data_IF_019578327373
#
_entry.id   IF_019578327373
#
_cell.length_a   1.000
_cell.length_b   1.000
_cell.length_c   1.000
_cell.angle_alpha   90.00
_cell.angle_beta   90.00
_cell.angle_gamma   90.00
#
_symmetry.space_group_name_H-M   'P 1'
#
loop_
_entity.id
_entity.type
_entity.pdbx_description
1 polymer ?
#
# COMPACT_ATOMS: atom_id res chain seq x y z
N UNK A 1 26.40 23.32 -13.74
CA UNK A 1 26.63 22.32 -12.42
C UNK A 1 25.38 22.32 -12.15
N UNK A 2 24.78 20.78 -12.87
CA UNK A 2 23.47 20.28 -12.18
C UNK A 2 23.53 20.17 -10.77
N UNK A 3 22.51 20.99 -9.65
CA UNK A 3 22.56 20.24 -8.53
C UNK A 3 22.04 19.45 -8.04
N UNK A 4 22.90 19.22 -6.87
CA UNK A 4 22.94 17.73 -6.76
C UNK A 4 21.04 17.56 -5.69
N UNK A 5 20.65 17.64 -6.39
CA UNK A 5 19.13 17.50 -5.77
C UNK A 5 19.43 16.41 -4.65
N UNK A 6 19.06 17.11 -3.67
CA UNK A 6 19.11 16.67 -2.48
C UNK A 6 17.82 16.03 -2.00
N UNK A 7 17.88 14.89 -1.41
CA UNK A 7 16.41 13.92 -0.78
C UNK A 7 16.05 14.71 0.62
N UNK A 8 14.49 16.01 0.05
CA UNK A 8 14.48 16.72 0.81
C UNK A 8 12.94 16.64 1.46
N UNK A 9 12.21 16.99 2.59
CA UNK A 9 11.28 16.60 2.83
C UNK A 9 9.76 17.68 1.61
N UNK A 10 10.84 18.65 1.14
CA UNK A 10 9.66 19.50 -0.34
C UNK A 10 9.37 18.33 -1.53
N UNK A 11 11.19 17.28 -2.02
CA UNK A 11 10.77 16.57 -2.98
C UNK A 11 10.39 15.09 -2.29
N UNK A 12 10.11 15.15 -0.76
CA UNK A 12 9.34 13.77 -0.61
C UNK A 12 8.02 14.08 -0.48
N UNK A 13 7.51 15.52 -0.43
CA UNK A 13 6.30 15.98 -0.65
C UNK A 13 5.64 15.68 -1.54
N UNK A 14 6.82 16.09 -2.87
CA UNK A 14 6.13 16.11 -4.37
C UNK A 14 5.55 14.93 -4.74
N UNK A 15 6.94 14.01 -4.32
CA UNK A 15 6.78 12.45 -4.70
C UNK A 15 5.58 11.59 -4.24
N UNK A 16 4.74 12.04 -2.64
CA UNK A 16 3.31 11.68 -2.64
C UNK A 16 2.55 12.48 -2.89
N UNK A 17 2.38 13.72 -4.05
CA UNK A 17 1.76 14.57 -4.72
C UNK A 17 1.57 13.60 -5.61
N UNK A 18 2.53 13.29 -7.12
CA UNK A 18 2.63 12.65 -7.79
C UNK A 18 2.19 11.75 -7.85
N UNK A 19 2.50 10.42 -6.50
CA UNK A 19 1.71 8.99 -6.50
C UNK A 19 0.39 9.36 -6.23
N UNK A 20 -0.29 10.17 -5.83
CA UNK A 20 -2.10 10.36 -5.68
C UNK A 20 -2.39 10.66 -6.78
N UNK A 21 -1.80 11.39 -7.43
CA UNK A 21 -2.21 11.79 -9.10
C UNK A 21 -2.36 10.95 -9.51
N UNK A 22 -1.11 10.04 -10.03
CA UNK A 22 -1.14 8.54 -10.37
C UNK A 22 -2.00 7.66 -10.36
N UNK A 23 -2.39 7.47 -8.73
CA UNK A 23 -3.33 6.28 -8.47
C UNK A 23 -4.67 6.65 -8.41
N UNK A 24 -5.11 8.10 -8.23
CA UNK A 24 -6.41 8.53 -8.90
C UNK A 24 -6.43 8.57 -10.24
N UNK A 25 -5.82 8.67 -11.25
CA UNK A 25 -5.67 8.39 -12.55
C UNK A 25 -6.42 7.04 -13.00
N UNK A 26 -5.65 6.29 -12.59
CA UNK A 26 -5.69 4.56 -12.43
C UNK A 26 -6.47 3.85 -11.87
N UNK A 27 -7.20 4.52 -10.65
CA UNK A 27 -8.08 4.12 -9.93
C UNK A 27 -8.80 2.66 -10.53
N UNK A 28 -9.69 2.92 -11.22
CA UNK A 28 -10.72 2.46 -12.34
C UNK A 28 -9.91 1.00 -12.65
N UNK A 29 -8.76 0.95 -13.43
CA UNK A 29 -8.52 0.23 -13.76
C UNK A 29 -7.31 -0.70 -12.71
N UNK A 30 -7.35 -0.16 -11.49
CA UNK A 30 -6.60 -1.09 -10.42
C UNK A 30 -7.76 -1.77 -9.93
N UNK A 31 -8.96 -0.97 -10.21
CA UNK A 31 -10.40 -2.04 -9.46
C UNK A 31 -10.51 -3.03 -10.17
N UNK A 32 -10.13 -3.03 -11.34
CA UNK A 32 -10.64 -4.03 -12.66
C UNK A 32 -10.09 -4.92 -12.53
N UNK A 33 -8.78 -4.75 -12.20
CA UNK A 33 -7.65 -5.87 -12.19
C UNK A 33 -7.28 -6.89 -10.91
N UNK A 34 -8.18 -6.28 -9.89
CA UNK A 34 -8.32 -6.66 -8.26
C UNK A 34 -9.39 -8.20 -8.54
N UNK A 35 -8.71 -8.86 -9.11
CA UNK A 35 -9.02 -10.82 -8.26
C UNK A 35 -8.26 -11.52 -7.08
N UNK A 36 -7.46 -10.65 -6.62
CA UNK A 36 -6.36 -11.35 -5.39
C UNK A 36 -6.52 -10.54 -3.85
N UNK A 37 -7.03 -10.96 -2.46
CA UNK A 37 -7.09 -12.15 -2.58
C UNK A 37 -8.81 -12.25 -2.99
N UNK A 38 -9.58 -11.23 -3.11
CA UNK A 38 -11.12 -11.36 -3.36
C UNK A 38 -10.85 -10.29 -4.37
N UNK A 39 -12.17 -11.12 -4.99
CA UNK A 39 -12.29 -10.00 -6.45
C UNK A 39 -13.27 -8.72 -5.89
N UNK A 40 -13.13 -7.99 -5.09
CA UNK A 40 -14.03 -6.52 -4.36
C UNK A 40 -13.84 -5.34 -5.28
N UNK A 41 -12.99 -5.30 -5.92
CA UNK A 41 -13.07 -4.42 -7.45
C UNK A 41 -12.07 -3.04 -6.31
N UNK A 42 -11.93 -3.20 -5.08
CA UNK A 42 -11.63 -1.95 -4.53
C UNK A 42 -10.08 -1.68 -4.17
N UNK A 43 -9.54 -2.00 -4.41
CA UNK A 43 -7.97 -1.86 -4.24
C UNK A 43 -7.15 -0.49 -5.04
N UNK A 44 -7.73 -0.02 -5.87
CA UNK A 44 -7.33 1.00 -6.17
C UNK A 44 -7.88 2.38 -5.14
N UNK A 45 -9.24 2.29 -4.83
CA UNK A 45 -9.92 3.20 -4.01
C UNK A 45 -9.10 3.34 -3.27
N UNK A 46 -8.79 1.93 -2.16
CA UNK A 46 -8.12 1.60 -0.78
C UNK A 46 -7.11 2.45 -1.25
N UNK A 47 -6.15 2.00 -1.77
CA UNK A 47 -4.42 2.80 -1.76
C UNK A 47 -4.64 4.55 -2.37
N UNK A 48 -5.50 4.42 -3.35
CA UNK A 48 -5.41 6.33 -3.11
C UNK A 48 -5.88 7.20 -2.04
N UNK A 49 -7.01 6.46 -1.21
CA UNK A 49 -7.25 7.08 -0.16
C UNK A 49 -6.42 7.00 0.90
N UNK A 50 -5.78 5.98 1.27
CA UNK A 50 -4.72 5.80 1.80
C UNK A 50 -3.16 7.10 1.55
N UNK A 51 -3.41 7.10 0.19
CA UNK A 51 -2.17 8.20 -0.36
C UNK A 51 -3.02 9.51 0.11
N UNK A 52 -3.98 10.07 -0.54
CA UNK A 52 -4.55 10.90 0.05
C UNK A 52 -4.64 11.69 1.65
N UNK A 53 -4.95 10.64 2.23
CA UNK A 53 -4.53 10.96 3.93
C UNK A 53 -3.21 11.37 4.26
N UNK A 54 -2.33 10.93 3.50
CA UNK A 54 -0.87 11.16 3.42
C UNK A 54 -0.70 12.70 3.13
N UNK A 55 -1.65 12.96 2.05
CA UNK A 55 -1.17 14.35 1.46
C UNK A 55 -2.20 15.19 2.43
N UNK A 56 -3.23 15.04 3.04
CA UNK A 56 -4.15 16.11 3.94
C UNK A 56 -3.02 15.90 5.31
N UNK A 57 -2.55 15.30 5.60
CA UNK A 57 -1.62 15.55 7.19
C UNK A 57 -0.17 16.37 6.60
N UNK A 58 0.75 16.09 5.35
CA UNK A 58 1.57 16.91 4.59
C UNK A 58 1.01 18.62 4.37
N UNK A 59 -0.50 18.31 3.72
CA UNK A 59 -0.26 20.17 3.30
C UNK A 59 -0.90 20.86 4.80
N UNK A 60 -1.45 19.93 5.92
CA UNK A 60 -1.65 21.16 7.82
C UNK A 60 0.12 21.00 7.82
N UNK A 61 1.09 20.69 7.87
CA UNK A 61 2.22 20.67 7.87
C UNK A 61 3.50 21.19 7.09
N UNK A 62 3.07 22.30 6.19
CA UNK A 62 3.84 23.06 5.30
C UNK A 62 5.49 23.49 5.83
N UNK A 63 6.50 23.38 5.25
CA UNK A 63 7.65 23.56 5.39
C UNK A 63 8.83 22.46 6.24
N UNK A 64 8.11 21.46 6.68
CA UNK A 64 9.02 20.41 7.39
C UNK A 64 10.08 19.86 7.12
N UNK A 65 10.88 19.82 7.58
CA UNK A 65 12.24 18.73 7.58
C UNK A 65 12.03 17.05 7.45
N UNK A 66 12.69 16.74 6.48
CA UNK A 66 12.64 15.48 5.73
C UNK A 66 12.08 14.38 6.98
N UNK A 67 12.84 14.57 8.35
CA UNK A 67 12.56 13.67 9.24
C UNK A 67 11.04 14.22 9.77
N UNK A 68 10.54 15.11 9.75
CA UNK A 68 9.17 14.96 10.44
C UNK A 68 8.25 15.35 8.96
N UNK A 69 8.19 15.83 7.73
CA UNK A 69 7.85 14.77 6.87
C UNK A 69 7.72 13.34 6.48
N UNK A 70 8.49 12.77 6.94
CA UNK A 70 8.90 10.64 6.76
C UNK A 70 7.80 10.35 7.84
N UNK A 71 7.98 11.35 9.43
CA UNK A 71 6.95 11.30 10.24
C UNK A 71 5.37 11.68 10.11
N UNK A 72 5.20 12.39 9.19
CA UNK A 72 3.45 13.06 9.02
C UNK A 72 3.15 11.80 7.64
N UNK A 73 4.13 11.12 6.65
CA UNK A 73 3.98 10.51 6.42
C UNK A 73 3.33 9.02 6.84
N UNK A 74 4.32 8.34 7.83
CA UNK A 74 4.12 7.16 8.59
C UNK A 74 2.37 7.51 8.94
N UNK A 75 2.50 8.86 9.68
CA UNK A 75 0.94 9.07 10.29
C UNK A 75 0.07 8.94 9.09
N UNK A 76 0.06 9.88 8.68
CA UNK A 76 -0.98 10.40 7.64
C UNK A 76 -1.11 8.60 7.13
N UNK A 77 -0.47 7.90 6.41
CA UNK A 77 -0.88 6.42 6.27
C UNK A 77 -1.23 5.51 6.90
N UNK A 78 -1.14 5.32 8.14
CA UNK A 78 -1.75 4.66 9.18
C UNK A 78 -3.44 4.89 9.54
N UNK A 79 -2.76 5.95 9.91
CA UNK A 79 -4.96 6.38 10.06
C UNK A 79 -5.76 6.13 8.82
N UNK A 80 -4.98 6.57 7.48
CA UNK A 80 -6.08 6.10 6.17
C UNK A 80 -5.83 5.47 5.52
N UNK A 81 -5.30 4.38 6.39
CA UNK A 81 -5.26 3.05 5.41
C UNK A 81 -6.68 2.46 5.72
N UNK A 82 -6.73 1.87 4.50
CA UNK A 82 -7.89 1.13 4.18
C UNK A 82 -7.88 0.03 3.24
N UNK A 83 -8.53 -1.35 3.68
CA UNK A 83 -8.63 -2.34 3.19
C UNK A 83 -7.13 -3.05 3.00
N UNK A 84 -7.12 -3.99 2.47
CA UNK A 84 -5.77 -4.85 2.64
C UNK A 84 -4.69 -3.97 1.83
N UNK A 85 -4.85 -3.68 1.27
CA UNK A 85 -3.53 -2.54 -0.06
C UNK A 85 -3.17 -1.72 0.47
N UNK A 86 -4.41 -0.83 1.82
CA UNK A 86 -3.81 0.79 2.13
C UNK A 86 -3.07 0.11 3.71
N UNK A 87 -3.59 -1.12 4.18
CA UNK A 87 -2.48 -1.33 5.65
C UNK A 87 -0.91 -1.89 5.10
N UNK A 88 -1.17 -2.50 3.90
CA UNK A 88 0.20 -2.82 3.87
C UNK A 88 1.01 -1.96 3.09
N UNK A 89 0.20 -0.81 2.43
CA UNK A 89 0.94 0.14 2.31
C UNK A 89 1.53 1.30 3.31
N UNK A 90 0.56 1.41 4.33
CA UNK A 90 1.24 2.00 5.73
C UNK A 90 1.71 1.77 6.30
N UNK A 91 1.92 0.23 6.49
CA UNK A 91 3.19 -0.57 6.67
C UNK A 91 4.67 -0.39 6.35
N UNK A 92 4.64 -0.15 4.86
CA UNK A 92 5.62 0.42 3.84
C UNK A 92 6.21 1.36 4.58
N UNK A 93 5.19 2.50 4.36
CA UNK A 93 5.88 3.50 4.94
C UNK A 93 6.02 3.97 5.94
N UNK A 94 5.49 3.06 7.05
CA UNK A 94 6.18 3.33 8.37
C UNK A 94 7.58 2.45 8.67
N UNK A 95 7.19 1.92 8.25
CA UNK A 95 9.06 1.18 8.09
C UNK A 95 10.39 2.26 7.57
N UNK A 96 9.60 2.24 6.01
CA UNK A 96 10.34 3.89 5.57
C UNK A 96 10.75 4.80 6.48
N UNK A 97 9.82 5.71 6.81
CA UNK A 97 9.83 6.78 7.98
C UNK A 97 10.68 6.16 8.66
N UNK A 98 10.47 5.38 9.68
CA UNK A 98 11.50 4.86 10.60
C UNK A 98 12.96 4.91 10.69
N UNK A 99 13.05 4.39 9.42
CA UNK A 99 14.53 4.13 8.28
C UNK A 99 14.85 5.47 8.45
N UNK A 100 14.09 6.65 7.56
CA UNK A 100 15.11 8.08 7.95
C UNK A 100 15.26 8.66 8.75
N UNK A 101 14.36 8.49 9.69
CA UNK A 101 14.48 9.12 11.46
C UNK A 101 15.95 8.50 12.00
N UNK A 102 16.62 7.67 11.71
CA UNK A 102 17.78 7.26 11.95
C UNK A 102 18.75 8.44 11.38
N UNK A 103 18.86 8.43 10.18
CA UNK A 103 20.08 9.77 9.08
C UNK A 103 20.03 11.02 9.10
N UNK A 104 21.03 11.67 9.40
CA UNK A 104 20.75 13.52 9.58
C UNK A 104 20.98 13.75 7.68
N UNK A 105 21.46 12.63 6.98
CA UNK A 105 21.40 13.32 5.55
C UNK A 105 20.84 11.95 4.44
N UNK A 106 19.91 12.11 3.78
CA UNK A 106 20.21 10.78 3.06
C UNK A 106 20.67 10.58 1.34
N UNK A 107 21.38 9.29 1.78
CA UNK A 107 22.08 9.58 -0.22
C UNK A 107 21.30 8.37 -0.20
N UNK A 108 21.98 7.88 -1.40
CA UNK A 108 21.72 6.50 -1.88
C UNK A 108 21.61 5.36 -1.34
N UNK A 109 22.30 5.28 -0.29
CA UNK A 109 22.35 3.69 0.24
C UNK A 109 21.45 4.01 1.52
N UNK A 110 21.25 5.61 2.46
CA UNK A 110 20.24 5.45 3.03
C UNK A 110 18.60 5.12 3.10
N UNK A 111 18.57 5.78 1.47
CA UNK A 111 17.57 5.86 1.32
C UNK A 111 17.00 4.12 0.69
N UNK A 112 17.95 3.29 0.12
CA UNK A 112 18.00 2.14 0.14
C UNK A 112 17.69 1.26 1.33
N UNK A 113 18.35 1.99 2.20
CA UNK A 113 18.27 0.78 3.70
C UNK A 113 16.69 1.20 3.62
N UNK A 114 16.10 2.66 4.12
CA UNK A 114 14.63 2.62 4.04
C UNK A 114 13.63 2.01 3.64
N UNK A 115 14.05 1.73 1.94
CA UNK A 115 13.34 0.77 1.19
C UNK A 115 13.06 -0.45 1.82
N UNK A 116 14.32 -1.25 1.76
CA UNK A 116 14.63 -1.92 2.92
C UNK A 116 13.43 -2.73 4.08
N UNK A 117 13.79 -1.64 4.37
CA UNK A 117 12.83 -1.67 5.93
C UNK A 117 11.55 -1.76 5.94
N UNK A 118 11.12 -0.74 4.94
CA UNK A 118 9.69 -0.67 4.44
C UNK A 118 9.22 -2.08 4.09
N UNK A 119 9.83 -2.24 2.96
CA UNK A 119 9.57 -3.63 2.34
C UNK A 119 9.44 -4.98 3.74
N UNK A 120 10.62 -4.63 4.55
CA UNK A 120 10.39 -5.81 5.88
C UNK A 120 8.98 -5.51 6.44
N UNK A 121 8.95 -4.10 6.59
CA UNK A 121 7.41 -3.81 7.46
C UNK A 121 5.84 -4.10 6.79
N UNK A 122 6.40 -4.09 5.14
CA UNK A 122 4.80 -4.70 5.00
C UNK A 122 4.67 -5.97 4.82
N UNK A 123 6.39 -7.10 4.47
CA UNK A 123 5.50 -8.51 4.71
C UNK A 123 5.01 -9.03 6.10
N UNK A 124 6.01 -8.18 7.14
CA UNK A 124 5.61 -8.21 8.28
C UNK A 124 4.06 -8.39 9.30
N UNK A 125 3.01 -7.21 8.18
CA UNK A 125 1.90 -6.94 8.45
C UNK A 125 0.64 -7.82 8.01
N UNK A 126 1.26 -9.07 6.84
CA UNK A 126 0.15 -10.30 6.61
C UNK A 126 0.26 -11.16 7.46
N UNK A 127 -0.62 -11.73 8.19
CA UNK A 127 -0.15 -13.42 8.26
C UNK A 127 0.22 -14.69 7.37
N UNK A 128 -0.19 -14.47 6.44
CA UNK A 128 0.14 -15.27 5.66
C UNK A 128 0.57 -14.86 4.21
N UNK A 129 1.49 -13.89 4.07
CA UNK A 129 2.00 -13.58 2.56
C UNK A 129 2.68 -14.94 1.71
N UNK A 130 1.78 -13.96 0.16
CA UNK A 130 1.88 -15.06 -1.17
C UNK A 130 3.06 -14.13 -1.68
N UNK A 131 3.31 -14.91 -2.27
CA UNK A 131 4.74 -14.61 -4.01
C UNK A 131 3.40 -14.59 -4.83
N UNK A 132 3.91 -13.68 -5.82
CA UNK A 132 2.97 -12.83 -6.88
C UNK A 132 2.29 -11.75 -6.54
N UNK A 133 2.12 -10.86 -5.20
CA UNK A 133 1.26 -10.00 -5.02
C UNK A 133 2.33 -8.78 -4.44
N UNK A 134 1.59 -7.49 -4.43
CA UNK A 134 2.59 -6.36 -3.88
C UNK A 134 3.90 -6.18 -3.33
N UNK A 135 3.52 -7.64 -2.21
CA UNK A 135 4.86 -7.61 -1.42
C UNK A 135 5.88 -8.15 -2.01
N UNK A 136 5.61 -9.24 -3.23
CA UNK A 136 6.92 -9.31 -4.21
C UNK A 136 7.30 -8.31 -5.05
N UNK A 137 6.47 -7.58 -5.58
CA UNK A 137 7.07 -6.31 -5.99
C UNK A 137 7.73 -5.36 -5.65
N UNK A 138 7.56 -4.99 -3.93
CA UNK A 138 8.33 -4.12 -2.77
C UNK A 138 9.03 -5.15 -3.15
N UNK A 139 9.66 -5.96 -2.01
CA UNK A 139 10.53 -6.67 -1.76
C UNK A 139 11.96 -6.55 -2.82
N UNK A 140 11.08 -7.35 -4.77
CA UNK A 140 12.26 -6.85 -5.35
C UNK A 140 12.59 -5.39 -5.91
N UNK A 141 11.84 -4.78 -5.87
CA UNK A 141 11.73 -2.96 -5.82
C UNK A 141 13.30 -2.92 -4.55
N UNK A 142 13.01 -2.89 -3.55
CA UNK A 142 14.24 -2.72 -2.39
C UNK A 142 15.42 -3.27 -2.55
N UNK A 143 14.84 -4.70 -2.98
CA UNK A 143 16.31 -5.62 -3.28
C UNK A 143 17.36 -5.03 -4.27
N UNK A 144 16.99 -3.95 -5.23
CA UNK A 144 16.87 -3.73 -6.91
C UNK A 144 17.85 -2.33 -6.18
N UNK A 145 17.22 -1.59 -5.29
CA UNK A 145 17.91 -0.67 -4.84
C UNK A 145 18.52 -0.65 -3.84
N UNK A 146 18.81 -1.45 -2.93
CA UNK A 146 20.19 -2.04 -2.26
C UNK A 146 21.36 -2.34 -3.18
N UNK A 147 21.13 -3.15 -4.15
CA UNK A 147 22.19 -3.44 -4.48
C UNK A 147 22.84 -2.17 -6.22
N UNK A 148 21.98 -1.45 -5.81
CA UNK A 148 22.68 -0.41 -7.16
C UNK A 148 23.20 0.48 -5.92
N UNK A 149 22.54 0.90 -4.74
CA UNK A 149 23.03 1.78 -4.06
C UNK A 149 24.88 1.55 -3.74
N UNK A 150 24.48 0.07 -3.17
CA UNK A 150 25.76 -0.50 -2.66
C UNK A 150 27.07 -0.15 -4.27
N UNK A 151 26.35 -0.63 -5.16
CA UNK A 151 27.28 -0.23 -6.60
C UNK A 151 27.90 0.99 -6.94
N UNK A 152 27.35 2.14 -5.75
CA UNK A 152 28.19 3.30 -6.07
C UNK A 152 26.72 4.07 -6.91
N UNK A 153 25.57 3.64 -7.37
CA UNK A 153 24.90 4.42 -8.32
C UNK A 153 24.19 5.89 -7.37
N UNK A 154 23.81 6.80 -8.60
CA UNK A 154 23.32 7.85 -8.05
C UNK A 154 21.77 7.82 -7.45
N UNK A 155 21.21 8.44 -6.73
CA UNK A 155 19.99 8.38 -5.74
C UNK A 155 18.74 7.94 -6.90
N UNK A 156 18.96 9.07 -7.77
CA UNK A 156 17.62 8.87 -9.27
C UNK A 156 17.87 7.91 -9.82
N UNK A 157 19.61 7.45 -10.07
CA UNK A 157 19.72 5.79 -10.63
C UNK A 157 19.25 4.74 -9.95
N UNK A 158 19.42 4.91 -8.00
CA UNK A 158 18.91 4.04 -7.80
C UNK A 158 17.19 3.42 -7.61
N UNK A 159 16.66 4.94 -7.79
CA UNK A 159 15.23 4.51 -7.68
C UNK A 159 14.91 4.52 -9.13
N UNK A 160 15.09 5.01 -10.24
CA UNK A 160 15.20 4.01 -11.59
C UNK A 160 15.18 2.76 -11.72
N UNK A 161 16.03 2.23 -11.39
CA UNK A 161 16.68 0.92 -11.20
C UNK A 161 15.29 -0.56 -10.35
N UNK A 162 15.43 0.45 -9.25
CA UNK A 162 14.40 -0.06 -8.61
C UNK A 162 13.08 -0.21 -9.40
N UNK A 163 12.91 0.77 -9.89
CA UNK A 163 11.34 1.28 -10.68
C UNK A 163 11.03 0.23 -11.69
N UNK A 164 12.44 -0.45 -12.87
CA UNK A 164 12.59 -1.49 -13.61
C UNK A 164 12.28 -2.48 -12.56
N UNK A 165 12.88 -2.90 -11.58
CA UNK A 165 12.46 -4.17 -11.22
C UNK A 165 10.97 -4.24 -10.30
N UNK A 166 10.86 -3.26 -10.42
CA UNK A 166 9.16 -3.43 -9.90
C UNK A 166 8.26 -3.37 -11.20
N UNK A 167 8.58 -2.96 -12.24
CA UNK A 167 8.04 -3.41 -13.49
C UNK A 167 8.20 -4.78 -13.80
N UNK A 168 8.89 -5.18 -14.08
CA UNK A 168 9.46 -6.56 -14.42
C UNK A 168 9.40 -7.66 -13.29
N UNK A 169 8.89 -7.32 -11.95
CA UNK A 169 8.62 -8.52 -11.52
C UNK A 169 6.79 -8.42 -11.02
N UNK A 170 6.29 -6.93 -11.42
CA UNK A 170 5.12 -6.97 -11.76
C UNK A 170 4.54 -7.82 -12.87
N UNK A 171 5.30 -8.07 -14.28
CA UNK A 171 4.77 -8.41 -15.58
C UNK A 171 4.53 -10.22 -15.07
N UNK A 172 5.76 -10.33 -13.91
CA UNK A 172 5.69 -11.68 -13.50
C UNK A 172 5.01 -12.08 -12.19
N UNK A 173 4.20 -11.27 -12.56
CA UNK A 173 3.37 -11.80 -11.34
C UNK A 173 2.43 -12.67 -11.44
N UNK A 174 1.67 -13.16 -12.35
CA UNK A 174 0.85 -14.06 -13.31
C UNK A 174 1.46 -15.60 -13.11
N UNK A 175 2.73 -15.31 -13.35
CA UNK A 175 3.01 -16.47 -13.23
C UNK A 175 3.65 -17.07 -12.05
N UNK A 176 3.71 -16.26 -10.79
CA UNK A 176 4.05 -17.00 -9.79
C UNK A 176 2.31 -17.15 -8.96
N UNK A 177 1.64 -16.41 -8.87
CA UNK A 177 0.04 -16.52 -8.89
C UNK A 177 -0.56 -16.96 -9.50
N UNK A 178 -1.65 -18.02 -9.27
CA UNK A 178 -2.41 -18.82 -11.20
C UNK A 178 -3.40 -18.21 -10.47
N UNK A 179 -4.19 -17.81 -10.03
CA UNK A 179 -5.41 -16.69 -10.23
C UNK A 179 -5.44 -15.56 -10.89
N UNK A 180 -4.22 -14.71 -11.21
CA UNK A 180 -3.59 -13.77 -11.52
C UNK A 180 -3.23 -14.51 -13.03
N UNK A 181 -2.73 -15.66 -13.22
CA UNK A 181 -3.18 -16.15 -14.52
C UNK A 181 -4.20 -16.50 -15.20
N UNK A 182 -4.86 -16.95 -14.64
CA UNK A 182 -5.95 -17.55 -14.94
C UNK A 182 -7.02 -16.13 -15.29
N UNK A 183 -7.24 -14.94 -14.63
CA UNK A 183 -7.79 -13.77 -15.15
C UNK A 183 -6.73 -12.75 -16.10
N UNK A 184 -5.71 -13.61 -16.57
CA UNK A 184 -5.29 -12.88 -17.43
C UNK A 184 -4.46 -11.62 -16.97
N UNK A 185 -4.47 -10.97 -15.58
CA UNK A 185 -4.02 -9.68 -15.14
C UNK A 185 -3.22 -9.89 -14.26
N UNK A 186 -2.11 -8.87 -14.07
CA UNK A 186 -1.13 -8.44 -13.04
C UNK A 186 -2.05 -8.21 -11.62
N UNK A 187 -0.90 -8.34 -10.49
CA UNK A 187 -1.24 -7.85 -9.13
C UNK A 187 -1.37 -6.51 -9.27
N UNK A 188 -3.18 -6.25 -8.70
CA UNK A 188 -3.78 -4.69 -8.63
C UNK A 188 -2.70 -3.74 -7.43
N UNK A 189 -2.16 -4.58 -6.35
CA UNK A 189 -1.55 -3.75 -5.10
C UNK A 189 -0.10 -3.36 -6.12
N UNK A 190 0.67 -4.30 -6.57
CA UNK A 190 1.57 -4.53 -7.71
C UNK A 190 1.57 -2.98 -8.44
N UNK A 191 1.28 -3.56 -8.94
CA UNK A 191 0.65 -2.31 -9.81
C UNK A 191 0.40 -0.97 -9.60
N UNK A 192 -0.43 -0.90 -8.71
CA UNK A 192 -0.60 0.55 -7.90
C UNK A 192 0.82 0.59 -7.14
N UNK A 193 1.45 -0.22 -6.76
CA UNK A 193 3.12 0.52 -5.99
C UNK A 193 3.87 0.84 -7.06
N UNK A 194 4.17 0.10 -8.58
CA UNK A 194 4.67 0.75 -9.74
C UNK A 194 4.22 2.48 -9.51
N UNK A 195 3.00 2.72 -10.04
CA UNK A 195 2.52 3.96 -10.16
C UNK A 195 2.88 5.10 -8.66
N UNK A 196 2.92 4.58 -8.10
CA UNK A 196 3.65 5.31 -6.60
C UNK A 196 5.04 5.54 -7.03
N UNK A 197 5.78 4.86 -7.03
CA UNK A 197 6.93 4.76 -7.76
C UNK A 197 7.75 5.41 -9.17
N UNK A 198 6.93 5.66 -9.94
CA UNK A 198 6.24 6.47 -11.37
C UNK A 198 6.50 8.12 -10.80
N UNK A 199 5.37 8.35 -9.88
CA UNK A 199 5.59 9.33 -8.92
C UNK A 199 6.69 9.95 -8.70
N UNK A 200 7.58 9.27 -7.83
CA UNK A 200 8.34 9.58 -7.05
C UNK A 200 9.34 9.70 -8.15
N UNK A 201 9.49 9.39 -9.11
CA UNK A 201 10.76 9.66 -10.18
C UNK A 201 10.28 10.69 -11.15
N UNK A 202 8.71 11.41 -11.45
CA UNK A 202 8.35 12.47 -11.89
C UNK A 202 8.57 13.12 -11.09
N UNK A 203 8.22 13.44 -9.81
CA UNK A 203 8.74 14.62 -8.46
C UNK A 203 10.42 14.57 -8.69
N UNK A 204 11.53 13.69 -8.87
CA UNK A 204 12.89 13.80 -9.16
C UNK A 204 12.74 14.65 -10.07
N UNK A 205 12.86 14.31 -11.56
CA UNK A 205 12.72 14.78 -12.48
C UNK A 205 12.03 16.11 -12.81
N UNK A 206 11.25 16.56 -12.01
CA UNK A 206 10.62 17.53 -11.96
C UNK A 206 9.43 17.36 -12.98
N UNK A 207 8.94 16.69 -13.44
CA UNK A 207 8.12 16.65 -14.75
C UNK A 207 6.68 16.31 -14.34
N UNK A 208 6.26 16.98 -14.76
CA UNK A 208 4.39 17.48 -14.94
C UNK A 208 3.82 15.89 -14.51
N UNK A 209 2.39 15.17 -13.86
CA UNK A 209 1.84 14.57 -14.15
C UNK A 209 0.50 14.91 -14.60
N UNK A 210 0.13 14.24 -15.49
CA UNK A 210 -0.97 14.41 -15.73
C UNK A 210 -2.37 13.99 -15.30
N UNK A 211 -3.31 14.83 -14.85
CA UNK A 211 -4.34 13.92 -13.60
C UNK A 211 -5.99 13.81 -14.57
N UNK A 212 -5.70 13.69 -15.02
CA UNK A 212 -6.77 12.99 -16.40
C UNK A 212 -7.11 11.51 -15.95
N UNK A 213 -8.24 11.81 -15.28
CA UNK A 213 -8.31 9.87 -14.89
C UNK A 213 -8.53 9.31 -16.40
N UNK A 214 -7.92 8.12 -16.16
CA UNK A 214 -8.28 7.04 -17.77
C UNK A 214 -9.66 6.39 -17.21
N UNK A 215 -10.54 6.68 -18.13
CA UNK A 215 -11.91 6.64 -18.27
C UNK A 215 -12.11 5.02 -19.04
N UNK A 216 -11.11 4.87 -20.05
CA UNK A 216 -11.36 3.64 -20.66
C UNK A 216 -10.50 2.76 -19.72
N UNK A 217 -11.46 1.50 -18.78
CA UNK A 217 -10.31 0.41 -18.78
C UNK A 217 -10.70 -0.80 -19.63
N UNK A 218 -10.63 -1.46 -20.72
CA UNK A 218 -10.42 -2.18 -20.87
C UNK A 218 -11.71 -3.47 -20.17
N UNK A 219 -12.79 -3.57 -20.35
CA UNK A 219 -13.19 -4.32 -19.52
C UNK A 219 -13.07 -6.15 -19.46
N UNK A 220 -12.35 -6.51 -18.35
CA UNK A 220 -11.98 -7.77 -17.82
C UNK A 220 -13.52 -8.51 -18.08
N UNK A 221 -13.71 -9.47 -18.33
CA UNK A 221 -14.73 -10.42 -18.07
C UNK A 221 -14.03 -11.53 -16.84
N UNK A 222 -14.39 -10.68 -15.62
CA UNK A 222 -14.12 -11.78 -14.87
C UNK A 222 -14.79 -12.68 -14.17
N UNK A 223 -14.98 -14.02 -14.87
CA UNK A 223 -15.49 -14.91 -14.58
C UNK A 223 -14.30 -15.51 -14.02
N UNK A 224 -14.11 -15.19 -12.58
CA UNK A 224 -13.32 -15.41 -11.32
C UNK A 224 -15.00 -16.36 -10.89
N UNK A 225 -14.61 -17.56 -10.34
CA UNK A 225 -15.52 -18.24 -8.87
C UNK A 225 -14.93 -17.28 -7.79
N UNK A 226 -15.85 -16.47 -7.25
CA UNK A 226 -15.87 -15.66 -6.28
C UNK A 226 -15.21 -17.07 -5.23
N UNK A 227 -14.10 -16.28 -4.80
CA UNK A 227 -13.77 -17.14 -3.30
C UNK A 227 -14.45 -16.72 -2.19
N UNK A 228 -15.84 -16.93 -1.93
CA UNK A 228 -16.97 -16.83 -1.09
C UNK A 228 -17.09 -17.43 0.53
N UNK A 229 -15.70 -17.70 0.64
CA UNK A 229 -15.08 -17.68 1.99
C UNK A 229 -15.97 -17.13 2.71
N UNK A 230 -15.72 -15.55 2.72
CA UNK A 230 -16.09 -14.71 3.58
C UNK A 230 -17.46 -13.41 2.84
N UNK A 231 -17.88 -12.90 4.03
CA UNK A 231 -18.98 -12.10 3.21
C UNK A 231 -18.57 -11.11 3.55
N UNK A 232 -17.65 -10.18 4.84
CA UNK A 232 -17.78 -9.31 5.51
C UNK A 232 -16.44 -8.81 5.26
N UNK A 233 -15.94 -7.34 4.90
CA UNK A 233 -14.59 -6.97 5.37
C UNK A 233 -14.86 -6.13 6.27
N UNK A 234 -14.11 -6.79 7.81
CA UNK A 234 -14.12 -5.34 8.54
C UNK A 234 -13.16 -5.17 8.93
N UNK A 235 -12.97 -3.63 9.56
CA UNK A 235 -11.96 -2.76 9.58
C UNK A 235 -12.04 -1.79 10.56
N UNK A 236 -10.79 -1.94 12.12
CA UNK A 236 -11.32 -0.87 12.97
C UNK A 236 -9.67 -0.70 13.84
N UNK A 237 -9.61 0.08 14.72
CA UNK A 237 -8.05 0.72 15.32
C UNK A 237 -8.59 -0.38 16.78
N UNK A 238 -7.58 -1.19 17.72
CA UNK A 238 -7.51 -1.23 18.43
C UNK A 238 -6.52 0.29 19.26
N UNK A 239 -6.89 0.48 20.40
CA UNK A 239 -6.34 1.51 21.63
C UNK A 239 -5.51 0.40 23.03
N UNK A 240 -4.46 0.16 22.62
CA UNK A 240 -3.83 -1.12 23.36
C UNK A 240 -2.82 -0.60 23.48
N UNK A 241 -1.71 -0.24 24.87
CA UNK A 241 -0.83 -0.34 24.65
C UNK A 241 0.17 -1.73 25.34
N UNK A 242 -0.62 -2.98 25.35
CA UNK A 242 -0.49 -4.23 25.65
C UNK A 242 0.03 -5.16 24.94
N UNK A 243 -0.94 -4.92 23.92
CA UNK A 243 -1.32 -5.87 22.77
C UNK A 243 -0.33 -5.62 21.48
N UNK A 244 0.28 -6.93 21.42
CA UNK A 244 1.48 -7.02 19.97
C UNK A 244 0.50 -7.02 18.73
N UNK A 245 0.97 -6.92 17.38
CA UNK A 245 0.71 -6.72 16.24
C UNK A 245 0.73 -8.63 16.03
N UNK A 246 1.60 -9.20 16.65
CA UNK A 246 1.37 -10.91 16.52
C UNK A 246 0.58 -11.38 17.39
N UNK A 247 0.68 -10.93 18.55
CA UNK A 247 -0.83 -11.68 19.34
C UNK A 247 -2.10 -11.54 18.76
N UNK A 248 -2.19 -10.17 18.44
CA UNK A 248 -3.28 -9.51 17.72
C UNK A 248 -3.77 -10.83 15.79
N UNK A 249 -2.59 -10.57 15.54
CA UNK A 249 -2.59 -11.86 14.25
C UNK A 249 -3.03 -13.67 14.61
N UNK A 250 -2.79 -14.09 16.35
CA UNK A 250 -2.94 -15.21 16.84
C UNK A 250 -3.78 -15.21 17.28
N UNK A 251 -4.91 -14.46 17.88
CA UNK A 251 -6.71 -14.19 18.42
C UNK A 251 -6.87 -14.30 16.77
N UNK A 252 -6.73 -13.78 15.94
CA UNK A 252 -7.98 -12.79 15.09
C UNK A 252 -7.05 -14.39 14.20
N UNK A 253 -6.27 -14.90 13.70
CA UNK A 253 -6.24 -15.80 12.56
C UNK A 253 -7.27 -16.81 12.68
N UNK A 254 -7.60 -16.90 13.76
CA UNK A 254 -8.70 -18.06 13.97
C UNK A 254 -10.62 -18.20 13.35
N UNK A 255 -10.45 -16.45 13.39
CA UNK A 255 -11.69 -15.69 12.96
C UNK A 255 -12.09 -15.40 11.97
N UNK A 256 -11.34 -15.61 10.65
CA UNK A 256 -11.60 -15.01 9.32
C UNK A 256 -10.23 -14.79 8.29
N UNK A 257 -10.74 -15.16 7.23
CA UNK A 257 -9.25 -15.02 6.37
C UNK A 257 -8.70 -13.34 6.09
N UNK A 258 -7.74 -13.35 5.36
CA UNK A 258 -7.36 -12.32 4.35
C UNK A 258 -6.80 -11.33 5.90
N UNK A 259 -6.53 -11.31 6.99
CA UNK A 259 -5.89 -11.03 8.03
C UNK A 259 -4.69 -9.98 7.88
N UNK A 260 -5.03 -8.70 7.96
CA UNK A 260 -3.47 -8.04 7.90
C UNK A 260 -3.80 -6.54 9.61
N UNK A 261 -2.20 -7.18 10.14
CA UNK A 261 -2.54 -6.17 11.04
C UNK A 261 -1.21 -5.22 11.23
N UNK A 262 -1.33 -4.12 11.48
CA UNK A 262 -0.85 -2.73 11.63
C UNK A 262 -0.57 -2.28 13.36
N UNK A 263 0.79 -2.09 14.00
CA UNK A 263 0.61 -1.47 14.82
C UNK A 263 1.92 -0.20 15.05
N UNK A 264 1.12 0.61 15.34
CA UNK A 264 1.73 2.53 15.60
C UNK A 264 1.90 2.55 16.96
N UNK A 265 2.31 2.51 17.89
CA UNK A 265 2.52 2.75 19.07
C UNK A 265 1.68 2.02 20.08
N UNK A 266 0.36 2.76 20.70
CA UNK A 266 -0.17 1.77 21.46
C UNK A 266 -2.04 1.54 20.40
N UNK A 267 -1.61 2.02 18.74
CA UNK A 267 -2.87 1.76 18.01
C UNK A 267 -2.40 0.89 17.19
N UNK A 268 -3.16 -0.28 16.92
CA UNK A 268 -3.69 -1.68 16.21
C UNK A 268 -4.66 -1.25 15.56
N UNK A 269 -4.13 -1.25 14.14
CA UNK A 269 -4.87 -1.34 12.79
C UNK A 269 -5.23 -3.00 12.74
N UNK A 270 -6.56 -3.03 12.10
CA UNK A 270 -6.95 -4.34 11.70
C UNK A 270 -7.99 -4.43 10.72
N UNK A 271 -7.60 -5.31 9.54
CA UNK A 271 -8.28 -5.27 8.60
C UNK A 271 -8.63 -7.28 8.15
N UNK A 272 -9.61 -7.88 8.58
CA UNK A 272 -10.29 -9.31 8.48
C UNK A 272 -11.06 -9.54 7.49
N UNK A 273 -11.43 -10.22 6.71
CA UNK A 273 -12.23 -10.45 6.00
C UNK A 273 -13.23 -11.79 6.93
N UNK A 274 -14.74 -11.68 7.71
CA UNK A 274 -14.96 -12.65 8.13
C UNK A 274 -16.56 -12.85 8.21
N UNK A 275 -17.49 -13.79 8.70
CA UNK A 275 -18.54 -14.07 8.64
C UNK A 275 -19.25 -13.47 9.69
N UNK A 276 -18.16 -13.46 11.05
CA UNK A 276 -18.67 -13.00 11.85
C UNK A 276 -18.52 -11.50 12.78
N UNK A 277 -18.24 -10.16 12.06
CA UNK A 277 -18.08 -9.17 12.21
C UNK A 277 -18.27 -9.17 13.80
N UNK A 278 -18.96 -9.18 14.37
CA UNK A 278 -19.55 -9.00 15.78
C UNK A 278 -18.55 -9.78 16.76
N UNK A 279 -18.28 -11.16 16.45
CA UNK A 279 -17.63 -11.88 17.76
C UNK A 279 -15.82 -11.49 17.22
N UNK A 280 -15.02 -10.91 16.18
CA UNK A 280 -14.12 -10.26 16.11
C UNK A 280 -13.91 -8.92 17.20
N UNK A 281 -15.25 -8.46 16.74
CA UNK A 281 -14.91 -6.76 17.86
C UNK A 281 -15.01 -7.08 19.20
N UNK A 282 -16.09 -8.42 19.25
CA UNK A 282 -16.21 -8.45 20.75
C UNK A 282 -14.97 -9.14 21.59
N UNK A 283 -14.19 -9.69 20.49
CA UNK A 283 -12.73 -10.49 21.40
C UNK A 283 -12.06 -9.19 21.42
N UNK A 284 -11.86 -8.63 20.47
CA UNK A 284 -10.83 -6.81 20.45
C UNK A 284 -11.34 -6.29 21.71
N UNK A 285 -12.03 -6.26 21.78
CA UNK A 285 -12.77 -5.29 22.87
C UNK A 285 -12.25 -5.93 24.79
N UNK A 286 -11.65 -7.05 24.77
CA UNK A 286 -11.22 -7.49 25.77
C UNK A 286 -9.69 -7.12 25.85
N UNK A 287 -8.46 -6.05 24.75
CA UNK A 287 -7.78 -5.89 25.05
C UNK A 287 -7.51 -4.48 25.05
N UNK A 288 -8.29 -3.76 24.30
CA UNK A 288 -8.38 -2.03 24.45
C UNK A 288 -9.68 -1.35 23.73
N UNK A 289 -9.53 -0.21 23.50
CA UNK A 289 -10.86 0.57 23.31
C UNK A 289 -11.33 0.05 21.77
N UNK A 290 -12.38 0.19 20.94
CA UNK A 290 -12.32 0.04 19.30
C UNK A 290 -12.82 1.34 19.00
N UNK A 291 -12.07 2.28 17.98
CA UNK A 291 -12.13 2.88 17.06
C UNK A 291 -12.30 3.15 15.68
N UNK A 292 -12.70 4.10 14.95
CA UNK A 292 -12.47 3.69 13.63
C UNK A 292 -13.23 2.71 12.78
N UNK A 293 -14.13 1.87 13.12
CA UNK A 293 -14.81 1.05 12.90
C UNK A 293 -15.88 1.23 11.71
N UNK A 294 -15.52 0.38 11.08
CA UNK A 294 -15.96 -0.02 9.66
C UNK A 294 -15.97 -1.62 8.84
N UNK A 295 -17.37 -1.80 8.51
CA UNK A 295 -18.05 -3.11 7.94
C UNK A 295 -18.68 -2.90 7.12
N UNK A 296 -17.61 -4.05 5.89
CA UNK A 296 -18.54 -3.69 3.96
C UNK A 296 -18.97 -5.41 4.09
N UNK A 297 -20.09 -5.61 2.94
CA UNK A 297 -20.30 -6.28 2.66
C UNK A 297 -19.59 -6.31 1.17
N UNK A 298 -18.88 -7.71 1.21
CA UNK A 298 -17.92 -7.26 -0.28
C UNK A 298 -18.93 -7.95 -0.97
N UNK A 299 -19.74 -8.46 -1.04
CA UNK A 299 -20.72 -8.81 -2.45
C UNK A 299 -22.03 -7.56 -3.04
N UNK A 300 -21.76 -6.78 -2.11
CA UNK A 300 -22.63 -5.15 -2.23
C UNK A 300 -21.44 -4.22 -3.20
N UNK A 301 -20.46 -4.23 -2.44
CA UNK A 301 -19.56 -3.90 -3.36
C UNK A 301 -18.86 -4.09 -4.92
N UNK A 302 -19.10 -5.37 -5.05
CA UNK A 302 -18.70 -5.83 -6.18
C UNK A 302 -19.72 -5.45 -7.51
N UNK A 303 -20.98 -6.23 -6.67
CA UNK A 303 -22.19 -5.64 -7.73
C UNK A 303 -22.43 -4.08 -8.60
N UNK A 304 -22.10 -3.22 -7.12
CA UNK A 304 -21.94 -1.73 -7.33
C UNK A 304 -21.13 -1.56 -8.66
N UNK A 305 -19.79 -1.91 -8.08
CA UNK A 305 -18.71 -1.67 -8.98
C UNK A 305 -19.23 -2.29 -10.37
N UNK A 306 -19.58 -3.51 -10.75
CA UNK A 306 -20.07 -3.99 -11.92
C UNK A 306 -21.17 -2.62 -12.70
N UNK A 307 -22.09 -2.76 -11.76
CA UNK A 307 -22.97 -1.55 -12.20
C UNK A 307 -22.89 -0.03 -12.66
N UNK A 308 -21.84 0.44 -12.50
CA UNK A 308 -21.02 1.75 -12.51
C UNK A 308 -20.45 1.66 -13.81
N UNK A 309 -19.64 0.36 -14.11
CA UNK A 309 -18.83 0.03 -15.24
C UNK A 309 -19.86 -0.11 -16.29
N UNK A 310 -20.74 -0.88 -16.16
CA UNK A 310 -21.87 -1.20 -17.14
C UNK A 310 -22.84 0.12 -17.86
N UNK A 311 -23.01 0.95 -16.90
CA UNK A 311 -23.61 2.41 -16.97
C UNK A 311 -22.96 3.61 -17.72
N UNK A 312 -21.43 3.63 -17.82
CA UNK A 312 -20.74 4.54 -18.64
C UNK A 312 -20.23 4.01 -19.75
#
# INVERSE_FOLDING_TARGET
>A
MATLQLFSGELLTKMMRNSATLLKKYRRHLNAINVFPVADGDTGANMYLTVEAIIEELDNNSNSSIVETAQLIARGSFMGATGNSGVILSQFFGGFSNSINKFENIGPMEFSQAFVDGAAKAYEAVLNPQEGTILTVIRKSAEAANKAAKSGASLIDVLEISYEAAKGTLEKTPDLLPVLKKAGVVDAGGQGFVYIMEGWIKAFKNEEVDDAEVTQVDALAQDTEEDDEYQFCTEFIIESEDLTAEQTREILGKLGGSLVVAKNDDLIRVHIHTNEPKTVIKTCKLYGGISRLKIDDMSKQHREFLFVENSN
#
